data_IF_430635309941
#
_entry.id   IF_430635309941
#
_cell.length_a   1.000
_cell.length_b   1.000
_cell.length_c   1.000
_cell.angle_alpha   90.00
_cell.angle_beta   90.00
_cell.angle_gamma   90.00
#
_symmetry.space_group_name_H-M   'P 1'
#
loop_
_entity.id
_entity.type
_entity.pdbx_description
1 polymer ?
#
# COMPACT_ATOMS: atom_id res chain seq x y z
N UNK A 1 -7.39 18.95 5.88
CA UNK A 1 -7.10 17.88 5.06
C UNK A 1 -5.88 18.46 3.51
N UNK A 2 -4.97 17.86 3.56
CA UNK A 2 -4.20 18.54 2.25
C UNK A 2 -5.05 17.66 1.01
N UNK A 3 -4.67 18.42 -0.21
CA UNK A 3 -4.74 18.06 -1.65
C UNK A 3 -3.75 16.92 -2.25
N UNK A 4 -3.27 16.02 -2.30
CA UNK A 4 -2.03 15.35 -2.54
C UNK A 4 -2.46 15.25 -4.47
N UNK A 5 -1.33 15.34 -4.79
CA UNK A 5 -0.38 15.97 -5.91
C UNK A 5 0.57 14.59 -6.45
N UNK A 6 0.22 13.68 -6.87
CA UNK A 6 1.48 12.58 -7.61
C UNK A 6 2.25 13.37 -8.89
N UNK A 7 3.06 13.30 -9.31
CA UNK A 7 3.52 13.13 -10.34
C UNK A 7 3.60 11.66 -11.56
N UNK A 8 3.36 12.47 -12.61
CA UNK A 8 2.40 11.05 -13.68
C UNK A 8 3.84 10.08 -13.37
N UNK A 9 5.38 10.70 -13.68
CA UNK A 9 6.33 9.62 -13.45
C UNK A 9 6.29 8.50 -12.22
N UNK A 10 6.02 8.78 -10.93
CA UNK A 10 6.13 8.20 -9.64
C UNK A 10 4.72 7.22 -10.27
N UNK A 11 3.63 7.63 -10.17
CA UNK A 11 1.89 6.66 -10.43
C UNK A 11 2.66 6.01 -11.23
N UNK A 12 3.50 6.26 -12.52
CA UNK A 12 4.15 4.76 -13.45
C UNK A 12 4.97 3.96 -12.88
N UNK A 13 5.54 4.52 -11.98
CA UNK A 13 6.52 3.37 -11.46
C UNK A 13 5.92 2.65 -10.46
N UNK A 14 4.80 3.13 -9.40
CA UNK A 14 3.80 2.57 -8.79
C UNK A 14 2.79 1.41 -9.53
N UNK A 15 2.38 1.62 -10.89
CA UNK A 15 1.99 0.62 -11.52
C UNK A 15 2.80 -0.56 -12.18
N UNK A 16 4.07 0.31 -12.54
CA UNK A 16 5.31 -0.71 -12.93
C UNK A 16 5.51 -2.00 -11.90
N UNK A 17 5.64 -1.13 -10.52
CA UNK A 17 5.97 -1.97 -9.60
C UNK A 17 4.92 -3.18 -9.39
N UNK A 18 3.59 -2.89 -9.20
CA UNK A 18 2.72 -3.62 -9.43
C UNK A 18 2.74 -4.72 -10.55
N UNK A 19 2.71 -4.55 -11.49
CA UNK A 19 3.02 -5.13 -12.85
C UNK A 19 3.84 -6.24 -12.25
N UNK A 20 5.33 -5.60 -11.86
CA UNK A 20 6.39 -6.90 -11.71
C UNK A 20 6.32 -7.61 -10.57
N UNK A 21 5.61 -7.30 -9.58
CA UNK A 21 4.95 -8.85 -8.25
C UNK A 21 3.67 -9.55 -9.04
N UNK A 22 2.82 -8.98 -9.91
CA UNK A 22 1.47 -9.78 -10.11
C UNK A 22 2.10 -11.21 -10.28
N UNK A 23 1.29 -12.04 -9.62
CA UNK A 23 0.27 -12.07 -9.25
C UNK A 23 0.57 -11.44 -7.50
N UNK A 24 1.09 -11.18 -7.45
CA UNK A 24 1.08 -11.16 -5.76
C UNK A 24 1.47 -9.44 -5.63
N UNK A 25 0.73 -9.14 -4.42
CA UNK A 25 0.10 -7.66 -3.89
C UNK A 25 1.81 -6.97 -4.05
N UNK A 26 2.35 -5.82 -4.51
CA UNK A 26 2.89 -5.08 -4.36
C UNK A 26 2.66 -4.00 -3.00
N UNK A 27 3.39 -3.50 -2.30
CA UNK A 27 3.74 -2.71 -1.41
C UNK A 27 4.73 -1.21 -1.58
N UNK A 28 4.15 -0.28 -1.04
CA UNK A 28 5.33 0.97 -0.93
C UNK A 28 4.72 2.25 -0.38
N UNK A 29 5.35 2.88 -0.02
CA UNK A 29 5.45 4.51 0.29
C UNK A 29 5.68 5.59 -0.49
N UNK A 30 5.00 6.81 0.09
CA UNK A 30 5.41 7.91 -0.94
C UNK A 30 5.59 9.36 0.42
N UNK A 31 6.40 9.90 -0.28
CA UNK A 31 6.83 10.98 0.26
C UNK A 31 6.55 12.41 -0.10
N UNK A 32 6.74 13.34 0.48
CA UNK A 32 6.92 14.79 -0.29
C UNK A 32 7.11 15.98 0.86
N UNK A 33 6.25 16.91 0.19
CA UNK A 33 6.26 18.60 0.86
C UNK A 33 5.10 18.95 0.85
N UNK A 34 4.07 19.15 1.99
CA UNK A 34 2.82 20.15 1.03
C UNK A 34 2.09 19.23 0.40
N UNK A 35 1.72 18.06 0.48
CA UNK A 35 0.79 17.77 -0.08
C UNK A 35 1.76 17.12 -1.40
N UNK A 36 2.80 17.54 -2.08
CA UNK A 36 3.33 17.24 -2.94
C UNK A 36 4.17 15.84 -2.63
N UNK A 37 4.03 14.82 -3.84
CA UNK A 37 4.96 13.28 -3.95
C UNK A 37 6.04 13.90 -4.78
N UNK A 38 7.20 14.04 -3.58
CA UNK A 38 8.44 14.23 -4.80
C UNK A 38 9.48 12.52 -4.53
N UNK A 39 8.89 11.63 -3.79
CA UNK A 39 10.01 10.39 -3.21
C UNK A 39 8.71 9.03 -3.20
N UNK A 40 9.33 7.98 -4.04
CA UNK A 40 8.53 6.84 -3.84
C UNK A 40 9.60 5.92 -3.55
N UNK A 41 8.76 5.07 -2.46
CA UNK A 41 9.91 3.93 -1.83
C UNK A 41 8.98 2.53 -1.84
N UNK A 42 9.60 1.30 -3.01
CA UNK A 42 8.74 0.07 -2.97
C UNK A 42 9.58 -0.49 -1.57
N UNK A 43 8.60 -0.71 -1.14
CA UNK A 43 8.48 -1.94 0.28
C UNK A 43 8.42 -3.61 0.01
N UNK A 44 9.20 -4.48 0.67
CA UNK A 44 9.28 -5.72 0.37
C UNK A 44 8.05 -6.54 1.16
N UNK A 45 6.88 -7.05 0.32
CA UNK A 45 5.78 -7.70 1.18
C UNK A 45 5.77 -9.06 1.50
N UNK A 46 6.07 -9.23 2.81
CA UNK A 46 6.80 -10.46 3.73
C UNK A 46 5.54 -10.75 4.44
N UNK A 47 4.39 -10.76 3.64
CA UNK A 47 3.07 -11.63 4.29
C UNK A 47 3.58 -13.17 4.26
N UNK A 48 4.11 -13.63 3.62
CA UNK A 48 4.60 -15.30 3.14
C UNK A 48 5.76 -15.50 4.33
N UNK A 49 6.20 -14.67 4.66
CA UNK A 49 7.68 -15.23 5.49
C UNK A 49 7.70 -14.80 6.48
N UNK A 50 6.83 -14.14 7.65
CA UNK A 50 6.63 -13.41 8.38
C UNK A 50 5.32 -14.05 9.53
N UNK A 51 5.21 -14.59 9.85
CA UNK A 51 4.04 -14.87 10.15
C UNK A 51 4.17 -14.79 11.59
N UNK A 52 5.01 -14.61 12.51
CA UNK A 52 5.07 -13.94 13.71
C UNK A 52 3.94 -12.31 13.50
N UNK A 53 4.24 -11.75 12.20
CA UNK A 53 3.79 -10.27 12.26
C UNK A 53 2.54 -10.70 11.29
N UNK A 54 2.36 -11.85 11.17
CA UNK A 54 0.37 -12.09 10.19
C UNK A 54 -0.32 -12.24 11.64
N UNK A 55 0.33 -12.76 12.28
CA UNK A 55 -0.30 -13.26 13.86
C UNK A 55 -0.82 -12.42 14.44
N UNK A 56 -0.11 -11.35 14.55
CA UNK A 56 0.33 -10.16 15.69
C UNK A 56 -0.97 -8.97 15.20
N UNK A 57 -1.24 -8.70 13.55
CA UNK A 57 -2.34 -7.81 12.76
C UNK A 57 -3.35 -8.47 12.34
N UNK A 58 -3.86 -9.66 12.07
CA UNK A 58 -4.74 -10.15 11.53
C UNK A 58 -5.74 -10.82 12.33
N UNK A 59 -7.16 -10.67 12.38
CA UNK A 59 -8.20 -11.61 13.19
C UNK A 59 -7.81 -12.97 13.05
N UNK A 60 -8.38 -14.23 13.95
CA UNK A 60 -8.28 -15.50 13.90
C UNK A 60 -8.90 -15.90 12.76
N UNK A 61 -9.62 -15.44 12.02
CA UNK A 61 -10.51 -16.22 10.76
C UNK A 61 -9.26 -15.67 9.11
N UNK A 62 -8.87 -14.83 9.14
CA UNK A 62 -8.02 -14.52 8.42
C UNK A 62 -6.50 -15.12 8.88
N UNK A 63 -5.99 -15.19 9.49
CA UNK A 63 -5.19 -16.16 10.19
C UNK A 63 -5.38 -17.86 10.13
N UNK A 64 -6.55 -18.22 9.69
CA UNK A 64 -6.75 -19.30 9.60
C UNK A 64 -6.70 -19.86 7.82
N UNK A 65 -7.40 -19.04 7.02
CA UNK A 65 -7.30 -18.74 6.12
C UNK A 65 -5.90 -18.74 5.15
N UNK A 66 -4.94 -17.86 6.03
CA UNK A 66 -3.70 -17.58 5.56
C UNK A 66 -2.88 -18.73 5.63
N UNK A 67 -3.07 -19.16 6.58
CA UNK A 67 -2.48 -20.62 6.96
C UNK A 67 -2.69 -21.68 6.03
N UNK A 68 -3.62 -21.79 5.64
CA UNK A 68 -4.46 -22.79 4.81
C UNK A 68 -3.14 -22.50 3.02
N UNK A 69 -2.95 -21.70 3.30
CA UNK A 69 -2.27 -21.12 1.66
C UNK A 69 -0.98 -21.17 1.52
N UNK A 70 -0.20 -21.36 0.66
CA UNK A 70 1.50 -21.65 0.22
C UNK A 70 1.57 -20.05 0.36
N UNK A 71 2.80 -20.31 0.63
CA UNK A 71 3.23 -18.75 0.75
C UNK A 71 3.19 -17.64 -0.62
N UNK A 72 2.89 -18.32 -1.36
CA UNK A 72 2.80 -17.16 -3.07
C UNK A 72 1.32 -16.92 -3.11
N UNK A 73 0.17 -18.07 -2.29
CA UNK A 73 -1.19 -17.48 -2.65
C UNK A 73 -0.80 -16.50 -1.34
N UNK A 74 -0.75 -16.61 -0.21
CA UNK A 74 -0.54 -15.50 1.03
C UNK A 74 -0.42 -13.83 0.30
N UNK A 75 1.02 -13.89 -0.40
CA UNK A 75 0.88 -12.81 -0.99
C UNK A 75 0.16 -12.54 -2.50
N UNK A 76 -1.03 -13.21 -2.98
CA UNK A 76 -1.68 -13.00 -3.61
C UNK A 76 -2.41 -11.92 -3.38
N UNK A 77 -3.15 -12.39 -1.78
CA UNK A 77 -4.22 -11.67 -1.38
C UNK A 77 -4.23 -10.98 -0.13
N UNK A 78 -2.84 -10.77 0.23
CA UNK A 78 -2.73 -9.45 1.60
C UNK A 78 -1.01 -9.11 1.46
N UNK A 79 -0.92 -8.13 2.01
CA UNK A 79 0.62 -7.80 2.06
C UNK A 79 0.93 -7.49 3.62
N UNK A 80 2.30 -7.38 3.90
CA UNK A 80 2.82 -6.81 5.30
C UNK A 80 4.06 -6.34 4.93
N UNK A 81 4.13 -4.68 5.14
CA UNK A 81 5.15 -4.47 4.83
C UNK A 81 6.94 -4.49 5.67
N UNK A 82 8.10 -4.99 5.05
CA UNK A 82 9.09 -5.27 5.88
C UNK A 82 9.93 -3.73 6.52
N UNK A 83 9.79 -4.30 8.02
CA UNK A 83 9.90 -3.51 8.96
C UNK A 83 11.32 -3.03 8.77
N UNK A 84 12.36 -3.73 8.25
CA UNK A 84 13.44 -3.18 8.19
C UNK A 84 13.40 -1.94 6.99
N UNK A 85 13.08 -2.67 5.56
CA UNK A 85 12.21 -1.38 4.23
C UNK A 85 12.40 -0.25 4.98
N UNK A 86 10.78 -0.22 5.75
CA UNK A 86 10.16 0.76 5.91
C UNK A 86 10.95 2.05 6.87
N UNK A 87 12.06 1.17 7.87
CA UNK A 87 12.95 2.07 8.73
C UNK A 87 13.78 3.01 7.75
N UNK A 88 14.22 1.99 6.86
CA UNK A 88 15.24 2.39 5.79
C UNK A 88 14.78 4.02 4.74
N UNK A 89 13.14 3.54 4.77
CA UNK A 89 12.53 4.53 3.86
C UNK A 89 12.14 6.14 5.12
N UNK A 90 11.75 5.41 5.91
CA UNK A 90 11.85 6.56 6.97
C UNK A 90 13.16 7.66 7.40
N UNK A 91 14.16 6.86 7.40
CA UNK A 91 15.04 7.35 7.46
C UNK A 91 15.92 8.46 6.44
N UNK A 92 15.51 7.91 4.78
CA UNK A 92 15.85 8.99 3.81
C UNK A 92 14.84 9.87 4.32
N UNK A 93 13.55 9.85 4.21
CA UNK A 93 12.79 11.06 4.11
C UNK A 93 12.90 12.17 5.24
N UNK A 94 13.73 11.78 6.24
CA UNK A 94 14.46 12.82 7.58
C UNK A 94 15.42 13.13 6.76
N UNK A 95 16.13 12.37 6.05
CA UNK A 95 17.38 12.78 4.97
C UNK A 95 16.90 14.15 4.30
N UNK A 96 16.13 13.88 3.23
CA UNK A 96 15.15 14.85 2.89
C UNK A 96 15.00 15.66 2.79
N UNK A 97 13.93 15.84 3.74
CA UNK A 97 13.12 16.84 4.33
C UNK A 97 11.84 16.35 4.14
N UNK A 98 11.31 15.45 3.92
CA UNK A 98 9.90 14.94 3.05
C UNK A 98 9.56 14.49 4.13
N UNK A 99 7.85 14.52 4.34
CA UNK A 99 7.16 13.91 5.02
C UNK A 99 6.26 12.59 4.69
N UNK A 100 5.77 11.81 4.98
CA UNK A 100 5.32 10.57 4.44
C UNK A 100 3.98 10.88 4.31
N UNK A 101 3.59 10.77 3.54
CA UNK A 101 2.14 11.22 2.45
C UNK A 101 0.94 10.22 2.41
N UNK A 102 1.56 9.11 1.98
CA UNK A 102 0.59 7.98 1.24
C UNK A 102 1.65 6.57 1.76
N UNK A 103 0.72 5.70 2.00
CA UNK A 103 0.97 4.28 1.41
C UNK A 103 0.50 3.88 0.13
N UNK A 104 0.83 2.76 -0.70
CA UNK A 104 0.28 2.14 -1.92
C UNK A 104 0.38 0.82 -1.73
N UNK A 105 -0.41 0.14 -2.20
CA UNK A 105 -0.80 -1.37 -2.35
C UNK A 105 -1.20 -2.12 -3.52
N UNK A 106 -1.07 -3.12 -4.34
CA UNK A 106 -1.49 -3.05 -5.44
C UNK A 106 -2.89 -4.23 -5.31
N UNK A 107 -3.73 -4.61 -6.29
CA UNK A 107 -4.82 -5.87 -6.12
C UNK A 107 -4.54 -6.45 -7.38
N UNK A 108 -3.88 -7.18 -7.73
CA UNK A 108 -3.65 -7.71 -8.78
C UNK A 108 -4.92 -8.29 -9.91
N UNK A 109 -6.32 -8.45 -8.93
CA UNK A 109 -7.51 -9.39 -9.90
C UNK A 109 -8.31 -8.42 -8.84
N UNK A 110 -8.38 -8.01 -8.01
CA UNK A 110 -9.72 -7.23 -7.51
C UNK A 110 -9.78 -5.65 -7.96
N UNK A 111 -11.13 -4.86 -7.67
CA UNK A 111 -10.91 -3.31 -7.57
C UNK A 111 -10.12 -2.93 -6.93
N UNK A 112 -9.90 -1.65 -7.22
CA UNK A 112 -9.30 -0.73 -6.39
C UNK A 112 -10.01 0.07 -4.97
N UNK A 113 -10.14 -0.98 -4.27
CA UNK A 113 -11.00 -0.28 -2.74
C UNK A 113 -10.29 -1.13 -1.87
N UNK A 114 -10.45 -0.38 -0.71
CA UNK A 114 -9.80 -1.31 0.44
C UNK A 114 -10.63 -2.94 0.74
N UNK A 115 -10.07 -3.77 1.04
CA UNK A 115 -10.58 -4.70 1.22
C UNK A 115 -10.77 -4.96 3.18
N UNK A 116 -11.79 -5.67 3.78
CA UNK A 116 -11.77 -5.64 4.93
C UNK A 116 -10.48 -5.96 5.95
N UNK A 117 -9.37 -6.77 5.19
CA UNK A 117 -8.05 -6.72 5.85
C UNK A 117 -7.28 -5.40 6.08
N UNK A 118 -7.72 -4.71 4.76
CA UNK A 118 -6.92 -3.61 4.20
C UNK A 118 -6.88 -2.52 5.16
N UNK A 119 -8.76 -2.46 5.32
CA UNK A 119 -9.17 -1.43 6.82
C UNK A 119 -8.25 -1.56 7.65
N UNK A 120 -8.41 -3.24 8.16
CA UNK A 120 -8.13 -2.92 9.38
C UNK A 120 -5.98 -2.74 9.69
N UNK A 121 -5.55 -2.93 8.62
CA UNK A 121 -4.44 -3.27 9.18
C UNK A 121 -3.98 -1.35 8.65
N UNK A 122 -4.56 -0.85 7.65
CA UNK A 122 -4.59 0.43 7.22
C UNK A 122 -4.96 1.55 8.77
N UNK A 123 -6.69 1.22 9.40
CA UNK A 123 -6.16 1.99 9.99
C UNK A 123 -5.34 2.61 11.58
N UNK A 124 -4.37 1.98 11.36
CA UNK A 124 -2.99 2.15 12.68
C UNK A 124 -2.49 3.42 11.70
N UNK A 125 -2.50 4.15 10.51
CA UNK A 125 -2.12 5.55 9.96
C UNK A 125 -3.23 6.23 9.42
N UNK A 126 -4.08 6.72 10.50
CA UNK A 126 -5.05 7.61 9.84
C UNK A 126 -4.46 9.42 9.53
N UNK A 127 -3.35 9.88 10.00
CA UNK A 127 -2.99 10.63 9.20
C UNK A 127 -2.04 10.22 7.67
N UNK A 128 -2.26 9.63 6.97
CA UNK A 128 -1.68 9.70 5.75
C UNK A 128 -2.89 8.83 4.84
N UNK A 129 -2.47 9.62 3.40
CA UNK A 129 -3.47 8.83 2.12
C UNK A 129 -2.88 7.28 1.74
N UNK A 130 -3.98 6.25 1.24
CA UNK A 130 -3.83 5.38 1.09
C UNK A 130 -4.38 4.89 0.03
N UNK A 131 -3.51 4.37 -0.86
CA UNK A 131 -3.67 4.64 -2.48
C UNK A 131 -3.53 2.61 -2.86
N UNK A 132 -4.54 2.40 -3.57
CA UNK A 132 -4.72 1.26 -4.18
C UNK A 132 -4.64 0.77 -5.86
N UNK A 133 -3.40 0.71 -6.10
CA UNK A 133 -3.53 0.35 -7.92
C UNK A 133 -4.08 -1.25 -8.03
N UNK A 134 -4.90 -0.91 -8.86
CA UNK A 134 -5.68 -2.58 -9.39
C UNK A 134 -5.50 -2.89 -10.83
N UNK A 135 -5.12 -3.63 -10.74
CA UNK A 135 -4.73 -4.60 -12.43
C UNK A 135 -5.42 -5.33 -12.42
N UNK A 136 -6.69 -5.44 -11.99
CA UNK A 136 -7.90 -5.96 -12.56
C UNK A 136 -8.37 -6.01 -13.99
N UNK A 137 -8.12 -4.59 -14.26
CA UNK A 137 -8.10 -4.42 -16.25
C UNK A 137 -6.48 -4.01 -16.43
N UNK A 138 -6.33 -5.41 -16.81
CA UNK A 138 -4.67 -4.65 -16.93
C UNK A 138 -4.41 -4.15 -18.09
N UNK A 139 -5.22 -4.26 -19.26
CA UNK A 139 -4.92 -2.78 -19.89
C UNK A 139 -5.03 -1.24 -19.36
N UNK A 140 -6.04 -1.34 -18.42
CA UNK A 140 -6.58 -0.08 -18.08
C UNK A 140 -6.12 0.61 -16.45
N UNK A 141 -5.20 0.15 -15.69
CA UNK A 141 -4.92 0.20 -14.41
C UNK A 141 -5.64 2.01 -14.31
N UNK A 142 -6.20 1.61 -12.36
CA UNK A 142 -6.94 2.03 -11.80
C UNK A 142 -5.99 2.54 -10.67
N UNK A 143 -5.75 3.40 -10.27
CA UNK A 143 -5.53 4.06 -8.83
C UNK A 143 -6.52 4.79 -8.06
N UNK A 144 -6.69 4.31 -7.49
CA UNK A 144 -7.98 4.91 -6.12
C UNK A 144 -7.56 5.33 -4.83
N UNK A 145 -7.31 6.60 -4.53
CA UNK A 145 -6.96 6.71 -2.88
C UNK A 145 -8.24 6.95 -1.28
N UNK A 146 -8.02 6.82 -0.65
CA UNK A 146 -8.46 6.46 0.57
C UNK A 146 -7.75 6.87 2.10
N UNK A 147 -8.77 8.03 2.64
CA UNK A 147 -8.46 8.19 4.24
C UNK A 147 -9.33 7.34 4.79
N UNK A 148 -8.72 6.23 5.82
CA UNK A 148 -9.10 5.55 6.64
C UNK A 148 -8.85 6.28 7.92
N UNK A 149 -10.18 6.17 8.63
CA UNK A 149 -9.98 6.91 10.50
C UNK A 149 -11.14 5.62 11.16
N UNK A 150 -10.96 5.39 12.18
CA UNK A 150 -11.73 4.42 13.38
C UNK A 150 -12.25 3.19 12.40
N UNK A 151 -11.75 3.06 11.24
CA UNK A 151 -12.36 1.90 10.14
C UNK A 151 -13.28 2.42 9.40
N UNK A 152 -13.63 3.66 9.39
CA UNK A 152 -14.27 4.36 8.11
C UNK A 152 -13.51 5.02 7.31
N UNK A 153 -13.91 4.70 5.68
CA UNK A 153 -13.35 4.78 4.58
C UNK A 153 -13.72 6.01 3.76
N UNK A 154 -13.02 6.91 3.63
CA UNK A 154 -13.55 7.69 2.82
C UNK A 154 -12.29 7.89 1.24
N UNK A 155 -13.19 7.75 0.10
CA UNK A 155 -12.35 8.40 -1.42
C UNK A 155 -11.97 9.17 -0.81
N UNK A 156 -10.81 9.50 -1.52
CA UNK A 156 -10.05 11.16 -1.45
C UNK A 156 -9.87 11.04 -3.03
N UNK A 157 -9.95 12.34 -4.23
CA UNK A 157 -8.96 12.95 -5.08
C UNK A 157 -7.57 13.15 -4.72
N UNK A 158 -6.66 13.03 -5.98
CA UNK A 158 -5.50 13.51 -6.03
C UNK A 158 -5.11 14.08 -7.56
N UNK A 159 -4.32 14.85 -7.50
CA UNK A 159 -4.16 15.39 -8.94
C UNK A 159 -3.00 14.50 -9.71
N UNK A 160 -2.85 14.53 -10.51
CA UNK A 160 -1.80 13.57 -11.79
C UNK A 160 -0.96 15.37 -12.36
N UNK A 161 0.39 15.24 -12.09
CA UNK A 161 0.69 16.29 -12.92
C UNK A 161 1.87 15.76 -13.66
#
# INVERSE_FOLDING_TARGET
MFSLIIPRQILAEMTAHARALAPHECCGLLAGKDGRVTHHYKIKNIVATDEAAVKAMFDDAKITHLERLSPEERADIAFWMDTKDMFAAQKDMRAQGADMLASYHSHPVSPARPSPTDIKALAFYPDIVHIIVSLMDEAKPVANAFSIVEGTVTQVSFQII
#
